data_IF_810436569112
#
_entry.id   IF_810436569112
#
_cell.length_a   1.000
_cell.length_b   1.000
_cell.length_c   1.000
_cell.angle_alpha   90.00
_cell.angle_beta   90.00
_cell.angle_gamma   90.00
#
_symmetry.space_group_name_H-M   'P 1'
#
loop_
_entity.id
_entity.type
_entity.pdbx_description
1 polymer ?
#
# COMPACT_ATOMS: atom_id res chain seq x y z
N UNK A 1 -0.39 -3.05 -1.32
CA UNK A 1 0.75 -1.93 -0.86
C UNK A 1 0.59 -0.79 -1.24
N UNK A 2 0.52 -0.13 -0.15
CA UNK A 2 -0.08 1.73 -0.23
C UNK A 2 1.27 2.54 -0.64
N UNK A 3 0.89 3.39 -2.01
CA UNK A 3 1.67 3.88 -2.78
C UNK A 3 2.23 4.88 -1.44
N UNK A 4 2.99 5.83 -2.29
CA UNK A 4 3.93 6.87 -1.61
C UNK A 4 4.13 7.46 -2.66
N UNK A 5 5.31 8.96 -2.11
CA UNK A 5 5.92 9.33 -3.63
C UNK A 5 6.57 8.21 -4.42
N UNK A 6 6.77 8.81 -5.91
CA UNK A 6 7.03 8.84 -7.08
C UNK A 6 8.14 10.18 -7.22
N UNK A 7 9.81 9.94 -7.57
CA UNK A 7 10.30 11.17 -7.55
C UNK A 7 9.98 11.32 -9.24
N UNK A 8 10.57 12.92 -8.92
CA UNK A 8 10.70 13.97 -10.44
C UNK A 8 11.03 13.06 -11.71
N UNK A 9 12.23 12.41 -11.31
CA UNK A 9 12.54 11.60 -12.81
C UNK A 9 12.13 10.14 -12.77
N UNK A 10 10.89 9.99 -12.23
CA UNK A 10 10.00 9.01 -12.52
C UNK A 10 10.51 7.42 -11.82
N UNK A 11 11.86 7.86 -11.02
CA UNK A 11 12.38 6.59 -9.81
C UNK A 11 10.87 6.79 -8.91
N UNK A 12 10.80 5.42 -7.98
CA UNK A 12 10.69 5.37 -6.84
C UNK A 12 10.90 5.48 -5.87
N UNK A 13 10.69 6.33 -5.13
CA UNK A 13 11.15 6.80 -3.46
C UNK A 13 11.54 5.49 -2.86
N UNK A 14 13.02 5.87 -2.36
CA UNK A 14 13.41 4.38 -0.95
C UNK A 14 11.78 4.22 -0.47
N UNK A 15 11.61 4.86 0.19
CA UNK A 15 10.52 4.19 0.94
C UNK A 15 9.11 3.72 0.10
N UNK A 16 9.21 3.50 -1.02
CA UNK A 16 7.73 3.43 -2.11
C UNK A 16 8.82 1.64 -2.52
N UNK A 17 9.97 1.70 -2.79
CA UNK A 17 10.79 0.35 -2.90
C UNK A 17 10.59 -0.35 -1.63
N UNK A 18 11.03 0.30 -0.80
CA UNK A 18 11.21 -0.86 0.51
C UNK A 18 10.10 -1.86 0.99
N UNK A 19 8.61 -0.81 0.96
CA UNK A 19 7.45 -1.45 0.62
C UNK A 19 7.02 -2.47 -0.80
N UNK A 20 7.76 -2.35 -1.39
CA UNK A 20 7.35 -3.19 -3.00
C UNK A 20 8.61 -4.41 -2.51
N UNK A 21 9.38 -4.45 -1.89
CA UNK A 21 11.03 -5.10 -2.01
C UNK A 21 9.68 -6.11 -0.47
N UNK A 22 9.55 -5.69 0.32
CA UNK A 22 8.69 -6.15 1.55
C UNK A 22 7.64 -7.03 1.01
N UNK A 23 6.72 -6.82 0.13
CA UNK A 23 5.34 -7.09 -0.35
C UNK A 23 6.00 -8.33 -1.64
N UNK A 24 7.08 -8.58 -1.96
CA UNK A 24 7.77 -9.26 -3.09
C UNK A 24 7.88 -10.61 -2.38
N UNK A 25 8.73 -10.01 -1.28
CA UNK A 25 9.33 -11.10 -0.33
C UNK A 25 7.67 -11.87 0.52
N UNK A 26 7.18 -11.34 0.77
CA UNK A 26 5.91 -11.98 0.92
C UNK A 26 5.43 -12.86 -0.32
N UNK A 27 4.92 -12.63 -1.46
CA UNK A 27 4.85 -13.17 -2.80
C UNK A 27 5.68 -14.25 -2.91
N UNK A 28 7.24 -14.34 -2.86
CA UNK A 28 7.98 -15.08 -3.44
C UNK A 28 8.11 -16.31 -2.14
N UNK A 29 7.74 -16.52 -0.55
CA UNK A 29 6.97 -16.90 0.39
C UNK A 29 6.21 -17.35 0.28
N UNK A 30 5.32 -17.58 -0.89
CA UNK A 30 3.75 -18.22 -1.04
C UNK A 30 3.17 -17.32 0.33
N UNK A 31 3.11 -16.43 1.11
CA UNK A 31 2.48 -15.69 2.08
C UNK A 31 1.17 -14.95 0.97
N UNK A 32 1.66 -14.31 -0.09
CA UNK A 32 -0.08 -13.83 -0.54
C UNK A 32 0.18 -14.36 -1.53
N UNK A 33 -1.15 -14.33 -2.47
CA UNK A 33 -1.54 -14.76 -3.54
C UNK A 33 -2.06 -13.91 -4.89
N UNK A 34 -1.94 -12.81 -4.41
CA UNK A 34 -2.12 -11.86 -5.05
C UNK A 34 -2.08 -10.46 -4.48
N UNK A 35 -1.60 -9.25 -5.29
CA UNK A 35 -0.92 -7.98 -5.04
C UNK A 35 -1.67 -7.26 -5.58
N UNK A 36 -2.37 -6.04 -4.49
CA UNK A 36 -2.81 -4.96 -4.95
C UNK A 36 -1.97 -3.79 -4.57
N UNK A 37 -1.68 -2.95 -5.60
CA UNK A 37 -0.75 -1.63 -5.45
C UNK A 37 -1.79 -0.53 -5.98
N UNK A 38 -1.98 0.23 -4.55
CA UNK A 38 -2.88 1.40 -4.84
C UNK A 38 -2.08 2.63 -4.64
N UNK A 39 -2.09 3.61 -5.50
CA UNK A 39 -1.51 4.83 -5.36
C UNK A 39 -2.44 6.37 -5.99
N UNK A 40 -2.18 7.25 -6.04
CA UNK A 40 -3.06 7.80 -6.73
C UNK A 40 -1.93 8.63 -8.28
N UNK A 41 -2.38 9.56 -8.71
CA UNK A 41 -2.03 10.73 -9.26
C UNK A 41 -0.91 11.45 -9.27
N UNK A 42 0.93 11.33 -8.67
CA UNK A 42 1.95 11.68 -7.94
C UNK A 42 1.56 13.33 -8.78
N UNK A 43 2.10 14.76 -7.92
CA UNK A 43 2.24 15.92 -8.67
C UNK A 43 3.44 15.83 -9.16
N UNK A 44 4.61 14.55 -9.64
CA UNK A 44 5.66 14.68 -10.53
C UNK A 44 4.91 14.00 -11.82
N UNK A 45 3.76 13.95 -11.92
CA UNK A 45 3.42 13.33 -13.24
C UNK A 45 3.00 12.15 -13.50
N UNK A 46 3.29 11.25 -12.29
CA UNK A 46 3.46 9.72 -12.79
C UNK A 46 2.03 8.95 -11.75
N UNK A 47 1.17 7.72 -12.74
CA UNK A 47 0.75 7.20 -11.96
C UNK A 47 1.45 6.40 -10.76
N UNK A 48 1.58 6.46 -9.17
CA UNK A 48 2.22 5.94 -8.43
C UNK A 48 2.02 4.04 -8.61
N UNK A 49 0.44 3.57 -8.88
CA UNK A 49 0.01 2.59 -9.03
C UNK A 49 0.87 1.91 -10.28
N UNK A 50 1.31 2.50 -11.43
CA UNK A 50 1.68 1.61 -12.89
C UNK A 50 3.22 1.67 -12.19
N UNK A 51 3.92 3.01 -11.86
CA UNK A 51 4.98 2.55 -11.24
C UNK A 51 5.54 1.09 -10.22
N UNK A 52 4.67 1.10 -9.39
CA UNK A 52 4.59 -0.01 -8.48
C UNK A 52 4.13 -1.67 -9.55
N UNK A 53 3.82 -1.42 -10.50
CA UNK A 53 3.67 -2.77 -10.85
C UNK A 53 4.73 -3.00 -12.05
N UNK A 54 5.45 -1.63 -12.91
CA UNK A 54 6.11 -1.72 -13.37
C UNK A 54 7.84 -2.73 -12.42
N UNK A 55 8.01 -2.01 -11.55
CA UNK A 55 8.73 -2.78 -10.46
C UNK A 55 8.64 -4.09 -10.39
N UNK A 56 7.46 -4.89 -9.97
CA UNK A 56 7.17 -5.69 -9.69
C UNK A 56 7.46 -6.75 -10.92
N UNK A 57 7.46 -6.57 -11.71
CA UNK A 57 7.44 -6.97 -13.38
C UNK A 57 8.98 -7.12 -13.55
N UNK A 58 9.50 -6.34 -13.34
CA UNK A 58 10.83 -6.10 -13.56
C UNK A 58 11.43 -7.07 -12.24
N UNK A 59 10.77 -7.67 -11.03
CA UNK A 59 11.03 -8.41 -10.00
C UNK A 59 10.57 -9.85 -10.47
N UNK A 60 10.31 -10.21 -11.71
CA UNK A 60 9.31 -11.25 -12.38
C UNK A 60 8.04 -12.12 -11.26
N UNK A 61 7.13 -10.67 -10.83
CA UNK A 61 6.05 -11.22 -10.66
C UNK A 61 5.15 -11.18 -11.93
N UNK A 62 4.29 -12.14 -11.94
CA UNK A 62 3.25 -12.13 -13.49
C UNK A 62 2.37 -11.33 -13.11
N UNK A 63 2.56 -10.46 -14.08
CA UNK A 63 1.30 -9.43 -14.46
C UNK A 63 -0.11 -9.78 -14.28
N UNK A 64 -0.74 -11.16 -14.13
CA UNK A 64 -1.81 -11.87 -14.14
C UNK A 64 -2.46 -11.61 -12.34
N UNK A 65 -0.93 -11.62 -11.44
CA UNK A 65 -1.27 -11.73 -9.98
C UNK A 65 -1.54 -10.16 -9.29
N UNK A 66 -1.14 -9.21 -10.21
CA UNK A 66 -0.97 -7.56 -10.00
C UNK A 66 -2.43 -7.15 -10.28
N UNK A 67 -2.58 -6.34 -9.56
CA UNK A 67 -3.77 -5.55 -9.44
C UNK A 67 -3.30 -4.04 -9.39
N UNK A 68 -3.61 -3.10 -10.30
CA UNK A 68 -3.49 -1.34 -10.18
C UNK A 68 -4.68 -1.13 -9.40
N UNK A 69 -4.62 -0.14 -8.46
CA UNK A 69 -5.76 0.99 -8.29
C UNK A 69 -5.08 2.68 -8.02
N UNK A 70 -5.01 2.71 -9.47
CA UNK A 70 -4.34 4.81 -9.52
C UNK A 70 -5.42 5.09 -8.70
N UNK A 71 -6.63 4.87 -8.09
CA UNK A 71 -7.65 5.83 -7.57
C UNK A 71 -7.80 5.70 -6.19
N UNK A 72 -6.18 5.88 -5.68
CA UNK A 72 -6.08 5.14 -4.26
C UNK A 72 -5.72 6.54 -3.74
N UNK A 73 -6.36 7.72 -4.21
CA UNK A 73 -5.07 9.18 -3.68
C UNK A 73 -5.74 9.30 -2.09
N UNK A 74 -5.81 8.48 -1.28
CA UNK A 74 -5.90 8.28 0.19
C UNK A 74 -6.49 6.82 0.96
N UNK A 75 -5.60 7.12 2.23
CA UNK A 75 -6.24 5.41 2.59
C UNK A 75 -7.67 4.93 2.16
N UNK A 76 -8.37 6.08 2.50
CA UNK A 76 -9.75 5.82 2.91
C UNK A 76 -10.33 5.42 1.27
N UNK A 77 -9.79 5.79 0.38
CA UNK A 77 -10.32 5.52 -1.16
C UNK A 77 -9.40 4.01 -1.35
N UNK A 78 -8.02 4.01 -0.68
CA UNK A 78 -7.59 2.53 -1.38
C UNK A 78 -8.18 1.81 -0.87
N UNK A 79 -8.69 1.65 0.98
CA UNK A 79 -9.65 0.68 0.60
C UNK A 79 -10.81 0.36 0.72
N UNK A 80 -11.45 1.41 0.16
CA UNK A 80 -13.29 1.30 -0.55
C UNK A 80 -12.67 0.71 -1.60
N UNK A 81 -11.84 1.00 -2.80
CA UNK A 81 -11.40 0.65 -3.82
C UNK A 81 -10.97 -1.15 -3.67
N UNK A 82 -10.47 -1.73 -2.36
CA UNK A 82 -9.78 -2.74 -2.44
C UNK A 82 -11.01 -3.96 -1.50
N UNK A 83 -11.93 -2.97 -0.90
CA UNK A 83 -13.30 -3.78 -0.58
C UNK A 83 -14.37 -3.99 -1.62
N UNK A 84 -14.51 -3.06 -2.62
CA UNK A 84 -15.18 -3.54 -3.66
C UNK A 84 -14.57 -4.48 -4.87
N UNK A 85 -13.33 -4.93 -4.76
CA UNK A 85 -12.49 -5.87 -5.68
C UNK A 85 -12.64 -7.26 -4.68
N UNK A 86 -13.57 -7.03 -3.38
CA UNK A 86 -13.88 -8.32 -2.47
C UNK A 86 -14.11 -9.48 -3.34
N UNK A 87 -15.74 -9.58 -3.69
CA UNK A 87 -16.50 -10.08 -4.39
C UNK A 87 -15.68 -10.77 -5.83
N UNK A 88 -15.24 -10.10 -6.36
CA UNK A 88 -14.29 -10.36 -7.63
C UNK A 88 -12.94 -11.16 -7.29
N UNK A 89 -12.45 -11.21 -6.62
CA UNK A 89 -11.24 -11.78 -6.60
C UNK A 89 -11.34 -12.56 -5.38
N UNK A 90 -12.45 -12.62 -4.82
CA UNK A 90 -12.81 -14.12 -3.18
C UNK A 90 -11.70 -14.26 -2.30
N UNK A 91 -11.59 -12.93 -2.18
CA UNK A 91 -10.50 -12.77 -1.04
C UNK A 91 -10.69 -12.92 0.65
N UNK A 92 -10.56 -13.85 1.70
CA UNK A 92 -10.98 -13.73 2.81
C UNK A 92 -10.13 -12.99 4.03
N UNK A 93 -8.44 -13.00 3.72
CA UNK A 93 -7.72 -12.21 4.67
C UNK A 93 -7.32 -11.22 3.40
N UNK A 94 -7.00 -9.95 4.13
CA UNK A 94 -5.82 -8.78 3.74
C UNK A 94 -4.30 -8.33 4.37
N UNK A 95 -3.37 -8.50 3.77
CA UNK A 95 -2.30 -8.26 4.26
C UNK A 95 -2.12 -6.59 4.07
N UNK A 96 -1.73 -6.17 4.89
CA UNK A 96 -1.38 -4.78 4.30
C UNK A 96 0.05 -4.36 4.13
N UNK A 97 0.69 -4.03 3.50
CA UNK A 97 1.85 -3.67 3.58
C UNK A 97 2.06 -1.93 3.65
N UNK A 98 2.45 -1.20 4.48
CA UNK A 98 2.61 0.27 4.76
C UNK A 98 4.00 0.20 5.85
N UNK A 99 4.05 1.80 5.70
CA UNK A 99 4.88 1.79 7.05
C UNK A 99 3.55 2.16 8.20
N UNK A 100 4.66 2.04 9.86
CA UNK A 100 3.98 1.57 10.55
C UNK A 100 2.70 2.74 11.06
N UNK A 101 3.14 3.95 10.91
CA UNK A 101 1.79 4.94 11.67
C UNK A 101 0.62 4.71 10.47
N UNK A 102 1.04 4.45 9.05
CA UNK A 102 0.21 4.78 8.09
C UNK A 102 -1.15 3.12 8.42
N UNK A 103 -0.19 2.19 8.88
CA UNK A 103 -1.22 0.56 9.23
C UNK A 103 -2.33 0.60 10.04
N UNK A 104 -2.23 1.54 11.06
CA UNK A 104 -3.08 1.33 12.10
C UNK A 104 -4.82 2.29 11.45
N UNK A 105 -4.13 2.99 10.90
CA UNK A 105 -5.23 3.67 10.45
C UNK A 105 -6.21 3.21 9.29
N UNK A 106 -5.20 2.28 8.35
CA UNK A 106 -6.12 1.41 7.10
C UNK A 106 -6.07 -0.09 7.68
N UNK A 107 -6.11 -0.47 9.20
CA UNK A 107 -6.83 -1.52 9.58
C UNK A 107 -7.92 -0.91 10.37
N UNK A 108 -8.22 0.01 11.10
CA UNK A 108 -9.10 0.76 11.36
C UNK A 108 -10.41 1.01 10.21
N UNK A 109 -9.76 1.80 9.14
CA UNK A 109 -11.00 1.78 7.73
C UNK A 109 -11.47 0.53 7.29
N UNK A 110 -10.84 -0.79 7.53
CA UNK A 110 -11.72 -2.02 7.10
C UNK A 110 -12.27 -2.52 8.00
N UNK A 111 -12.26 -2.22 9.22
CA UNK A 111 -12.79 -3.07 10.41
C UNK A 111 -14.02 -2.31 10.19
N UNK A 112 -13.90 -0.61 9.69
CA UNK A 112 -15.23 0.27 9.49
C UNK A 112 -15.94 -0.59 9.09
N UNK A 113 -15.43 -1.11 7.69
CA UNK A 113 -16.19 -1.59 6.35
C UNK A 113 -16.84 -2.83 6.84
N UNK A 114 -16.40 -3.79 8.07
CA UNK A 114 -17.24 -4.84 8.19
C UNK A 114 -15.89 -6.15 7.97
N UNK A 115 -14.77 -5.58 7.55
CA UNK A 115 -13.85 -6.58 7.16
C UNK A 115 -12.62 -7.00 8.41
N UNK A 116 -12.63 -7.85 8.94
CA UNK A 116 -12.03 -8.17 9.89
C UNK A 116 -10.50 -8.74 10.03
N UNK A 117 -10.08 -9.58 9.29
CA UNK A 117 -9.63 -10.31 8.69
C UNK A 117 -8.03 -9.28 7.49
N UNK A 118 -7.79 -8.76 8.40
CA UNK A 118 -6.72 -7.49 7.81
C UNK A 118 -5.04 -7.86 9.33
N UNK A 119 -4.57 -8.05 8.62
CA UNK A 119 -2.88 -8.41 8.72
C UNK A 119 -2.39 -7.33 8.59
N UNK A 120 -1.04 -6.67 8.66
CA UNK A 120 0.10 -5.76 8.17
C UNK A 120 1.14 -6.21 8.89
N UNK A 121 2.22 -5.20 7.74
CA UNK A 121 3.59 -5.83 7.61
C UNK A 121 4.00 -4.26 7.53
N UNK A 122 5.16 -3.55 8.01
CA UNK A 122 6.40 -2.27 7.90
C UNK A 122 7.33 -3.32 7.76
N UNK A 123 7.78 -2.41 6.26
CA UNK A 123 9.48 -3.18 6.12
C UNK A 123 10.39 -2.38 7.37
N UNK A 124 11.28 -3.11 7.52
CA UNK A 124 12.21 -2.75 8.59
C UNK A 124 13.69 -1.67 8.38
N UNK A 125 12.65 -0.33 7.73
CA UNK A 125 13.59 0.74 7.28
C UNK A 125 12.57 1.70 8.67
N UNK A 126 13.43 3.02 9.53
CA UNK A 126 13.15 3.56 10.99
C UNK A 126 13.87 4.86 9.76
N UNK A 127 13.32 6.25 9.28
CA UNK A 127 13.60 7.41 9.14
C UNK A 127 13.08 8.05 10.40
N UNK A 128 14.56 9.54 10.85
CA UNK A 128 13.92 10.08 11.54
C UNK A 128 12.89 11.37 11.68
N UNK A 129 12.16 11.26 10.05
CA UNK A 129 10.59 11.68 9.79
C UNK A 129 9.58 10.85 10.03
N UNK A 130 10.01 8.98 10.62
CA UNK A 130 8.96 8.56 11.06
C UNK A 130 8.14 9.12 12.34
N UNK A 131 9.23 9.73 12.95
CA UNK A 131 8.94 10.35 14.97
C UNK A 131 7.76 11.46 14.33
N UNK A 132 7.96 12.51 13.26
CA UNK A 132 7.23 13.77 13.13
C UNK A 132 5.83 13.21 12.44
N UNK A 133 6.11 12.47 11.26
CA UNK A 133 5.09 11.56 10.92
C UNK A 133 3.94 11.04 11.67
N UNK A 134 4.45 10.13 12.59
CA UNK A 134 3.75 9.93 13.76
C UNK A 134 2.97 10.68 14.42
N UNK A 135 3.45 11.93 14.76
CA UNK A 135 2.95 13.11 15.80
C UNK A 135 2.01 13.54 15.09
N UNK A 136 2.16 13.84 13.65
CA UNK A 136 1.15 14.26 12.64
C UNK A 136 -0.12 13.74 12.27
N UNK A 137 0.09 12.24 12.30
CA UNK A 137 -1.20 11.23 11.87
C UNK A 137 -1.67 11.39 13.40
N UNK A 138 -1.37 11.21 14.01
CA UNK A 138 -1.78 11.02 16.33
C UNK A 138 -2.62 12.66 16.28
N UNK A 139 -2.01 13.34 16.49
CA UNK A 139 -2.74 15.18 15.94
C UNK A 139 -4.05 14.71 14.91
N UNK A 140 -4.34 14.48 13.42
CA UNK A 140 -5.27 14.21 12.68
C UNK A 140 -6.12 13.14 13.20
N UNK A 141 -5.52 12.14 13.96
CA UNK A 141 -6.30 11.32 14.61
C UNK A 141 -7.57 11.89 15.68
N UNK A 142 -7.02 12.51 16.56
CA UNK A 142 -7.79 13.60 18.01
C UNK A 142 -8.48 14.61 17.70
N UNK A 143 -8.61 15.16 15.86
CA UNK A 143 -9.45 16.76 15.72
C UNK A 143 -10.13 16.02 14.42
N UNK A 144 -10.58 15.14 14.04
CA UNK A 144 -12.06 14.54 13.63
C UNK A 144 -13.01 14.21 14.64
#
# INVERSE_FOLDING_TARGET
>A
MLGNKVNEDGTLSERLEKRLECGLRLYQNHRIKKIIVSGGFGKEGYYEGDKMKEYLIANKVPDSVIIVDNLGNNTRATVDNTMRLKDSLHFESVLVVSQYFHVTRTKMLFKERGFQNVSSVSPDYFEFNDIYSLLREFAGYYTQ
#
